data_IF_030227440978
#
_entry.id   IF_030227440978
#
_cell.length_a   1.000
_cell.length_b   1.000
_cell.length_c   1.000
_cell.angle_alpha   90.00
_cell.angle_beta   90.00
_cell.angle_gamma   90.00
#
_symmetry.space_group_name_H-M   'P 1'
#
loop_
_entity.id
_entity.type
_entity.pdbx_description
1 polymer ?
#
# COMPACT_ATOMS: atom_id res chain seq x y z
N UNK A 1 -14.64 -24.99 8.67
CA UNK A 1 -14.67 -24.08 7.94
C UNK A 1 -13.55 -24.71 6.85
N UNK A 2 -13.50 -24.98 5.69
CA UNK A 2 -11.96 -25.31 4.75
C UNK A 2 -11.63 -24.00 4.37
N UNK A 3 -11.00 -23.22 4.90
CA UNK A 3 -10.69 -22.25 4.13
C UNK A 3 -9.80 -22.62 2.77
N UNK A 4 -10.37 -22.13 1.62
CA UNK A 4 -9.80 -22.59 0.13
C UNK A 4 -8.95 -20.97 0.46
N UNK A 5 -7.85 -20.48 0.84
CA UNK A 5 -7.06 -19.52 0.76
C UNK A 5 -5.61 -19.92 0.59
N UNK A 6 -4.98 -19.71 -0.57
CA UNK A 6 -3.07 -20.34 -0.35
C UNK A 6 -2.55 -19.32 0.03
N UNK A 7 -2.88 -18.28 -0.04
CA UNK A 7 -2.15 -16.81 0.57
C UNK A 7 -2.63 -15.61 0.32
N UNK A 8 -2.37 -15.29 1.23
CA UNK A 8 -2.63 -13.21 1.59
C UNK A 8 -2.03 -12.64 1.37
N UNK A 9 -1.64 -11.87 0.16
CA UNK A 9 -0.56 -10.48 0.00
C UNK A 9 -1.64 -8.91 0.02
N UNK A 10 -1.30 -8.81 1.75
CA UNK A 10 -1.30 -7.36 1.83
C UNK A 10 -0.04 -5.91 1.99
N UNK A 11 -0.76 -4.64 1.53
CA UNK A 11 0.27 -3.40 1.75
C UNK A 11 -0.24 -3.29 3.01
N UNK A 12 1.06 -3.13 3.93
CA UNK A 12 0.48 -3.09 5.48
C UNK A 12 1.90 -3.00 6.49
N UNK A 13 2.06 -2.35 7.52
CA UNK A 13 3.13 -2.53 8.60
C UNK A 13 4.43 -1.62 7.88
N UNK A 14 5.28 -2.00 8.92
CA UNK A 14 6.52 -1.70 8.70
C UNK A 14 7.76 -2.62 9.54
N UNK A 15 8.45 -2.74 9.05
CA UNK A 15 9.95 -3.45 9.72
C UNK A 15 10.47 -2.37 10.69
N UNK A 16 10.88 -1.36 9.80
CA UNK A 16 10.96 0.34 10.63
C UNK A 16 9.88 0.84 11.07
N UNK A 17 10.29 2.15 10.87
CA UNK A 17 9.51 3.11 11.10
C UNK A 17 7.88 3.31 10.55
N UNK A 18 6.48 3.44 11.03
CA UNK A 18 5.37 4.17 10.78
C UNK A 18 5.28 5.55 10.01
N UNK A 19 4.00 5.28 9.30
CA UNK A 19 4.11 6.34 8.43
C UNK A 19 3.01 7.46 9.33
N UNK A 20 1.50 6.50 10.50
CA UNK A 20 0.97 7.22 11.11
C UNK A 20 1.50 7.99 12.47
N UNK A 21 1.72 6.61 13.35
CA UNK A 21 2.66 7.05 14.04
C UNK A 21 4.21 7.09 14.08
N UNK A 22 4.99 7.09 14.68
CA UNK A 22 6.72 6.75 14.57
C UNK A 22 6.40 4.54 14.83
N UNK A 23 5.21 4.25 15.39
CA UNK A 23 5.42 3.14 15.79
C UNK A 23 4.25 2.64 14.69
N UNK A 24 3.22 2.92 14.05
CA UNK A 24 2.21 2.57 13.03
C UNK A 24 2.19 2.67 11.62
N UNK A 25 1.81 1.98 10.92
CA UNK A 25 1.47 1.97 9.73
C UNK A 25 -0.09 2.77 9.32
N UNK A 26 -0.37 3.56 8.49
CA UNK A 26 -1.75 3.77 8.60
C UNK A 26 -2.87 2.67 8.08
N UNK A 27 -2.48 1.63 7.46
CA UNK A 27 -3.38 0.65 7.38
C UNK A 27 -3.71 -0.65 8.61
N UNK A 28 -2.56 -0.39 9.13
CA UNK A 28 -2.52 -1.15 10.45
C UNK A 28 -3.51 -0.66 11.99
N UNK A 29 -3.11 1.10 11.33
CA UNK A 29 -2.84 1.83 12.49
C UNK A 29 -4.74 2.12 12.44
N UNK A 30 -5.76 2.05 11.32
CA UNK A 30 -7.15 2.14 11.34
C UNK A 30 -7.89 1.18 11.73
N UNK A 31 -7.45 0.00 11.79
CA UNK A 31 -8.47 -1.16 12.72
C UNK A 31 -7.45 -1.90 12.90
N UNK A 32 -6.65 -1.90 13.82
CA UNK A 32 -5.37 -2.86 14.48
C UNK A 32 -6.18 -4.13 15.10
N UNK A 33 -7.11 -4.22 15.35
CA UNK A 33 -8.27 -5.52 16.22
C UNK A 33 -8.76 -5.95 14.77
N UNK A 34 -8.48 -5.77 13.61
CA UNK A 34 -8.89 -6.65 12.59
C UNK A 34 -7.93 -6.78 11.60
N UNK A 35 -6.33 -6.57 11.97
CA UNK A 35 -5.18 -6.63 11.57
C UNK A 35 -4.85 -7.80 12.67
N UNK A 36 -5.52 -7.80 13.67
CA UNK A 36 -4.58 -8.68 14.49
C UNK A 36 -5.43 -9.93 14.83
N UNK A 37 -6.71 -9.79 14.19
CA UNK A 37 -7.36 -11.24 14.00
C UNK A 37 -6.57 -12.07 12.70
N UNK A 38 -6.50 -11.14 11.34
CA UNK A 38 -5.70 -11.35 10.68
C UNK A 38 -4.67 -11.96 10.40
N UNK A 39 -3.46 -11.71 11.30
CA UNK A 39 -2.27 -11.77 11.80
C UNK A 39 -2.21 -12.97 12.55
N UNK A 40 -3.16 -13.34 13.30
CA UNK A 40 -3.58 -14.48 13.94
C UNK A 40 -4.42 -15.85 13.13
N UNK A 41 -4.67 -15.46 12.13
CA UNK A 41 -5.69 -16.37 11.48
C UNK A 41 -4.60 -17.90 10.72
N UNK A 42 -4.05 -17.80 10.98
CA UNK A 42 -2.81 -19.00 10.24
C UNK A 42 -3.24 -19.03 8.81
N UNK A 43 -3.09 -17.94 8.20
CA UNK A 43 -3.06 -17.63 6.81
C UNK A 43 -1.54 -17.48 6.84
N UNK A 44 -1.27 -18.20 5.73
CA UNK A 44 0.70 -17.81 4.63
C UNK A 44 0.52 -16.13 4.37
N UNK A 45 0.74 -15.28 5.25
CA UNK A 45 0.59 -13.96 4.63
C UNK A 45 1.76 -13.54 4.44
N UNK A 46 2.01 -12.51 2.83
CA UNK A 46 2.99 -11.53 2.79
C UNK A 46 2.81 -10.37 3.17
N UNK A 47 3.20 -9.67 3.22
CA UNK A 47 3.59 -8.05 3.74
C UNK A 47 4.47 -7.21 2.72
N UNK A 48 3.93 -6.50 1.94
CA UNK A 48 4.39 -5.59 1.58
C UNK A 48 4.39 -4.14 2.35
N UNK A 49 5.58 -3.78 3.34
CA UNK A 49 5.32 -2.74 4.02
C UNK A 49 5.65 -1.56 3.76
N UNK A 50 6.26 -0.90 4.87
CA UNK A 50 6.62 0.36 4.32
C UNK A 50 8.19 0.74 3.51
N UNK A 51 8.80 -0.41 4.06
CA UNK A 51 10.22 -0.97 3.87
C UNK A 51 10.61 -0.88 2.61
N UNK A 52 9.41 -1.71 1.70
CA UNK A 52 9.37 -2.17 0.20
C UNK A 52 8.74 -0.82 -0.42
N UNK A 53 7.62 -0.36 -0.06
CA UNK A 53 7.10 0.59 -0.58
C UNK A 53 7.85 1.95 -0.71
N UNK A 54 8.25 2.04 0.34
CA UNK A 54 9.09 3.81 0.18
C UNK A 54 10.45 3.06 -1.01
N UNK A 55 10.90 1.92 -1.40
CA UNK A 55 11.94 1.73 -2.77
C UNK A 55 11.16 1.90 -4.09
N UNK A 56 9.44 1.49 -3.68
CA UNK A 56 9.34 1.39 -5.03
C UNK A 56 8.48 2.93 -5.48
N UNK A 57 9.71 3.76 -6.19
CA UNK A 57 9.31 4.84 -6.72
C UNK A 57 8.77 4.85 -7.95
N UNK A 58 8.37 5.87 -8.46
CA UNK A 58 7.73 5.82 -9.86
C UNK A 58 8.46 6.94 -10.24
N UNK A 59 9.64 7.15 -11.49
CA UNK A 59 10.53 8.30 -12.13
C UNK A 59 9.64 9.53 -12.92
N UNK A 60 9.99 10.43 -12.89
CA UNK A 60 9.10 11.78 -13.33
C UNK A 60 9.12 11.29 -15.35
N UNK A 61 9.78 10.66 -15.80
CA UNK A 61 9.55 10.46 -17.51
C UNK A 61 8.68 9.29 -17.36
N UNK A 62 8.22 8.54 -16.41
CA UNK A 62 7.78 6.99 -16.30
C UNK A 62 6.31 8.06 -16.59
N UNK A 63 6.28 8.81 -15.15
CA UNK A 63 5.00 9.22 -14.67
C UNK A 63 4.66 10.38 -15.81
N UNK A 64 5.31 10.95 -17.22
CA UNK A 64 4.68 11.64 -18.16
C UNK A 64 4.57 10.72 -19.03
N UNK A 65 4.31 9.39 -19.17
CA UNK A 65 4.33 8.44 -20.46
C UNK A 65 2.21 8.09 -19.90
N UNK A 66 2.05 7.91 -18.36
CA UNK A 66 0.80 7.88 -18.12
C UNK A 66 -0.17 8.15 -18.99
N UNK A 67 -0.45 9.57 -19.38
CA UNK A 67 -1.15 10.11 -19.65
C UNK A 67 -1.54 10.11 -21.35
N UNK A 68 -0.55 9.12 -21.65
CA UNK A 68 -0.61 8.80 -23.20
C UNK A 68 -0.72 6.92 -23.12
N UNK A 69 -1.21 6.05 -22.36
CA UNK A 69 -1.47 5.19 -22.68
C UNK A 69 -2.99 4.91 -22.69
N UNK A 70 -3.82 5.62 -22.21
CA UNK A 70 -5.16 5.38 -22.13
C UNK A 70 -6.07 6.49 -21.32
N UNK A 71 -7.41 6.70 -21.27
CA UNK A 71 -7.96 7.08 -20.07
C UNK A 71 -7.79 7.23 -18.57
N UNK A 72 -7.58 6.01 -17.82
CA UNK A 72 -6.99 5.75 -16.79
C UNK A 72 -5.43 6.20 -16.61
N UNK A 73 -4.91 6.44 -17.34
CA UNK A 73 -3.31 6.96 -17.28
C UNK A 73 -3.40 8.37 -17.12
N UNK A 74 -4.31 9.12 -17.96
CA UNK A 74 -4.83 10.56 -17.98
C UNK A 74 -5.58 11.01 -16.74
N UNK A 75 -6.49 9.92 -15.29
CA UNK A 75 -7.29 10.25 -14.97
C UNK A 75 -6.07 10.36 -13.68
N UNK A 76 -5.33 8.99 -13.63
CA UNK A 76 -4.30 8.64 -12.21
C UNK A 76 -3.61 9.64 -12.28
N UNK A 77 -2.95 10.30 -13.39
CA UNK A 77 -2.32 11.65 -13.61
C UNK A 77 -2.79 12.73 -12.88
N UNK A 78 -4.14 12.92 -13.04
CA UNK A 78 -4.79 14.17 -12.36
C UNK A 78 -4.41 13.87 -11.01
N UNK A 79 -4.90 12.75 -10.74
CA UNK A 79 -5.54 11.98 -9.04
C UNK A 79 -3.97 12.80 -8.18
N UNK A 80 -2.66 11.70 -9.01
CA UNK A 80 -1.37 12.27 -8.31
C UNK A 80 -1.18 13.83 -8.48
N UNK A 81 -1.20 14.43 -9.64
CA UNK A 81 -1.25 15.73 -8.99
C UNK A 81 -1.79 16.58 -8.32
N UNK A 82 -2.89 16.05 -7.60
CA UNK A 82 -3.90 16.91 -7.03
C UNK A 82 -3.70 16.77 -5.85
N UNK A 83 -3.03 14.83 -5.42
CA UNK A 83 -2.57 14.78 -4.14
C UNK A 83 -0.98 15.37 -3.81
N UNK A 84 0.06 15.22 -4.92
CA UNK A 84 1.19 15.79 -4.50
C UNK A 84 0.97 17.50 -4.32
N UNK A 85 -0.16 18.28 -4.65
CA UNK A 85 -0.46 19.52 -4.63
C UNK A 85 -0.79 19.65 -3.16
N UNK A 86 -1.33 18.72 -1.93
CA UNK A 86 -1.81 18.55 -1.03
C UNK A 86 -1.07 18.23 -0.37
N UNK A 87 0.10 17.98 0.17
CA UNK A 87 1.08 17.27 0.74
C UNK A 87 1.87 18.14 0.65
#
# INVERSE_FOLDING_TARGET
MRVNIRRLVIMGGSAGRGNFTPNAEFNIAIDPEAAAKVFHSGLEIVMCGLDVTNRALLAADYLATLPTLNQTGKCSMRCLATIAAAA
#
